data_IF_144500751145
#
_entry.id   IF_144500751145
#
_cell.length_a   1.000
_cell.length_b   1.000
_cell.length_c   1.000
_cell.angle_alpha   90.00
_cell.angle_beta   90.00
_cell.angle_gamma   90.00
#
_symmetry.space_group_name_H-M   'P 1'
#
loop_
_entity.id
_entity.type
_entity.pdbx_description
1 polymer ?
#
# COMPACT_ATOMS: atom_id res chain seq x y z
N UNK A 1 -68.72 15.03 -25.12
CA UNK A 1 -68.15 14.17 -25.94
C UNK A 1 -66.56 14.51 -26.25
N UNK A 2 -66.00 14.18 -25.34
CA UNK A 2 -64.15 14.47 -25.24
C UNK A 2 -63.16 13.50 -25.67
N UNK A 3 -62.56 13.77 -26.66
CA UNK A 3 -61.89 13.23 -26.84
C UNK A 3 -60.18 13.22 -26.26
N UNK A 4 -60.67 11.93 -25.50
CA UNK A 4 -58.94 11.11 -24.82
C UNK A 4 -57.84 10.94 -26.23
N UNK A 5 -56.93 11.52 -26.04
CA UNK A 5 -55.73 11.59 -26.38
C UNK A 5 -54.82 10.31 -25.94
N UNK A 6 -54.92 9.50 -26.33
CA UNK A 6 -53.39 8.44 -26.15
C UNK A 6 -52.16 8.99 -26.05
N UNK A 7 -51.45 8.61 -24.88
CA UNK A 7 -50.03 8.96 -25.33
C UNK A 7 -48.85 7.88 -25.94
N UNK A 8 -48.70 7.87 -26.56
CA UNK A 8 -47.65 6.98 -27.63
C UNK A 8 -46.47 6.30 -26.75
N UNK A 9 -46.55 4.89 -27.08
CA UNK A 9 -45.78 3.72 -26.33
C UNK A 9 -44.54 4.30 -27.52
N UNK A 10 -43.08 4.40 -26.84
CA UNK A 10 -42.16 4.01 -27.87
C UNK A 10 -41.61 2.72 -27.67
N UNK A 11 -41.14 2.34 -29.54
CA UNK A 11 -40.23 1.37 -29.93
C UNK A 11 -39.33 0.63 -29.08
N UNK A 12 -39.69 -0.95 -28.39
CA UNK A 12 -37.90 -1.56 -27.90
C UNK A 12 -37.64 -2.25 -28.99
N UNK A 13 -36.52 -1.80 -29.92
CA UNK A 13 -35.31 -2.89 -30.37
C UNK A 13 -34.13 -2.01 -30.47
N UNK A 14 -33.10 -2.89 -30.18
CA UNK A 14 -32.37 -3.91 -29.98
C UNK A 14 -30.81 -4.15 -30.07
N UNK A 15 -30.68 -4.90 -28.70
CA UNK A 15 -29.14 -5.38 -28.61
C UNK A 15 -28.13 -5.56 -30.05
N UNK A 16 -27.48 -4.76 -29.99
CA UNK A 16 -26.28 -5.17 -30.43
C UNK A 16 -24.71 -4.92 -30.23
N UNK A 17 -24.30 -6.03 -29.09
CA UNK A 17 -22.94 -5.88 -28.23
C UNK A 17 -22.10 -5.44 -29.59
N UNK A 18 -21.14 -4.76 -29.40
CA UNK A 18 -19.86 -4.30 -29.73
C UNK A 18 -18.85 -4.83 -28.36
N UNK A 19 -18.53 -6.06 -28.68
CA UNK A 19 -17.19 -6.61 -27.85
C UNK A 19 -16.35 -5.73 -28.14
N UNK A 20 -15.49 -4.91 -27.78
CA UNK A 20 -14.09 -4.30 -28.08
C UNK A 20 -12.87 -5.26 -27.13
N UNK A 21 -12.57 -6.20 -27.75
CA UNK A 21 -11.40 -7.23 -27.86
C UNK A 21 -10.20 -6.50 -27.06
N UNK A 22 -9.97 -6.28 -26.06
CA UNK A 22 -8.53 -5.83 -25.64
C UNK A 22 -7.48 -7.29 -25.79
N UNK A 23 -7.18 -7.49 -26.64
CA UNK A 23 -5.96 -8.20 -27.07
C UNK A 23 -4.92 -7.18 -27.31
N UNK A 24 -4.46 -7.10 -26.00
CA UNK A 24 -2.67 -7.04 -25.91
C UNK A 24 -2.24 -7.12 -24.25
N UNK A 25 -2.42 -8.77 -23.64
CA UNK A 25 -1.36 -8.98 -23.10
C UNK A 25 -1.09 -10.16 -23.49
N UNK A 26 0.29 -10.36 -23.89
CA UNK A 26 0.70 -11.76 -24.43
C UNK A 26 1.80 -11.61 -23.43
N UNK A 27 1.58 -13.02 -22.56
CA UNK A 27 2.33 -13.48 -21.50
C UNK A 27 3.84 -13.63 -21.57
N UNK A 28 5.05 -12.72 -21.18
CA UNK A 28 6.27 -12.86 -20.71
C UNK A 28 6.58 -12.83 -19.41
N UNK A 29 5.78 -12.48 -18.11
CA UNK A 29 5.92 -12.08 -17.26
C UNK A 29 5.74 -13.11 -16.36
N UNK A 30 6.09 -14.93 -16.24
CA UNK A 30 5.91 -15.64 -15.57
C UNK A 30 7.03 -17.32 -16.23
N UNK A 31 8.19 -16.80 -15.92
CA UNK A 31 9.16 -17.53 -16.58
C UNK A 31 10.64 -17.05 -16.01
N UNK A 32 10.95 -16.74 -14.66
CA UNK A 32 12.12 -17.32 -13.99
C UNK A 32 12.23 -17.72 -12.82
N UNK A 33 11.29 -17.40 -11.50
CA UNK A 33 11.74 -17.79 -10.30
C UNK A 33 11.72 -19.57 -10.17
N UNK A 34 12.16 -20.19 -11.37
CA UNK A 34 11.96 -21.99 -11.03
C UNK A 34 12.93 -22.32 -12.07
N UNK A 35 14.45 -22.20 -11.50
CA UNK A 35 15.00 -23.66 -11.70
C UNK A 35 16.52 -23.33 -11.25
N UNK A 36 16.93 -23.42 -9.40
CA UNK A 36 18.26 -23.59 -9.28
C UNK A 36 17.51 -25.00 -7.76
N UNK A 37 17.22 -26.30 -7.90
CA UNK A 37 17.64 -27.16 -7.32
C UNK A 37 17.78 -28.69 -8.08
N UNK A 38 18.93 -29.09 -7.43
CA UNK A 38 19.38 -30.19 -7.23
C UNK A 38 20.82 -30.05 -8.38
N UNK A 39 22.29 -30.33 -7.37
CA UNK A 39 22.86 -31.32 -7.35
C UNK A 39 24.13 -31.22 -6.66
N UNK A 40 24.63 -32.19 -5.90
CA UNK A 40 25.35 -32.37 -4.71
C UNK A 40 25.28 -32.04 -3.60
N UNK A 41 24.95 -32.96 -2.73
CA UNK A 41 25.20 -34.41 -2.76
C UNK A 41 26.22 -34.69 -1.39
N UNK A 42 26.16 -35.15 -0.28
CA UNK A 42 26.89 -35.39 0.98
C UNK A 42 27.96 -34.77 1.60
N UNK A 43 27.86 -34.51 2.39
CA UNK A 43 28.96 -34.23 4.03
C UNK A 43 27.97 -33.70 5.26
N UNK A 44 27.86 -34.93 6.00
CA UNK A 44 27.12 -35.15 7.58
C UNK A 44 28.09 -33.67 8.25
N UNK A 45 28.02 -33.00 8.17
CA UNK A 45 28.23 -31.87 9.25
C UNK A 45 27.71 -31.13 10.17
N UNK A 46 28.11 -31.15 11.37
CA UNK A 46 26.68 -30.64 12.80
C UNK A 46 26.48 -29.20 12.51
N UNK A 47 25.44 -28.74 11.37
CA UNK A 47 25.55 -27.41 11.97
C UNK A 47 24.91 -26.77 13.25
N UNK A 48 25.53 -25.69 13.78
CA UNK A 48 24.94 -25.49 14.80
C UNK A 48 23.58 -24.34 14.72
N UNK A 49 22.34 -25.06 15.39
CA UNK A 49 21.00 -24.35 14.99
C UNK A 49 21.41 -23.07 14.92
N UNK A 50 21.32 -22.45 13.36
CA UNK A 50 21.25 -21.36 12.79
C UNK A 50 19.71 -21.15 13.30
N UNK A 51 19.34 -20.60 14.23
CA UNK A 51 18.08 -19.77 14.22
C UNK A 51 17.95 -18.92 13.20
N UNK A 52 17.16 -19.88 12.14
CA UNK A 52 16.20 -17.96 11.12
C UNK A 52 16.10 -17.51 11.88
N UNK A 53 16.47 -16.02 12.38
CA UNK A 53 16.21 -14.94 12.51
C UNK A 53 15.07 -14.34 11.29
N UNK A 54 13.75 -15.00 11.37
CA UNK A 54 12.36 -14.36 11.14
C UNK A 54 12.61 -13.10 11.48
N UNK A 55 12.81 -11.83 11.14
CA UNK A 55 13.02 -10.51 11.46
C UNK A 55 11.45 -10.63 12.02
N UNK A 56 11.64 -10.49 13.73
CA UNK A 56 10.34 -10.48 14.53
C UNK A 56 10.02 -8.48 14.32
N UNK A 57 8.57 -8.67 13.75
CA UNK A 57 7.95 -7.54 13.43
C UNK A 57 7.92 -6.43 14.01
N UNK A 58 7.84 -6.81 15.41
CA UNK A 58 8.17 -6.15 16.70
C UNK A 58 9.99 -6.20 17.36
N UNK A 59 10.64 -4.78 16.70
CA UNK A 59 11.77 -5.49 17.09
C UNK A 59 12.18 -3.95 18.50
N UNK A 60 11.01 -3.36 18.91
CA UNK A 60 10.65 -2.49 19.58
C UNK A 60 10.78 -1.12 19.29
N UNK A 61 10.63 -1.23 17.58
CA UNK A 61 10.63 -0.18 16.76
C UNK A 61 9.25 0.47 16.05
N UNK A 62 8.27 0.19 16.56
CA UNK A 62 6.49 0.33 16.28
C UNK A 62 6.95 1.58 16.06
N UNK A 63 6.22 2.14 15.01
CA UNK A 63 5.44 3.21 14.57
C UNK A 63 3.87 3.33 15.13
N UNK A 64 4.40 4.01 16.10
CA UNK A 64 2.76 4.54 16.68
C UNK A 64 2.29 5.59 16.28
N UNK A 65 0.74 6.00 15.37
CA UNK A 65 0.16 6.59 14.94
C UNK A 65 -0.99 7.14 15.55
N UNK A 66 -1.14 8.45 16.25
CA UNK A 66 -2.22 8.91 16.40
C UNK A 66 -2.56 9.72 15.17
N UNK A 67 -3.62 9.19 14.84
CA UNK A 67 -4.70 10.04 13.91
C UNK A 67 -4.71 11.79 14.12
N UNK A 68 -5.30 12.33 15.55
CA UNK A 68 -5.43 13.40 15.51
C UNK A 68 -6.79 14.34 14.53
N UNK A 69 -6.68 15.39 14.74
CA UNK A 69 -7.12 16.35 14.09
C UNK A 69 -6.92 17.53 13.73
N UNK A 70 -6.89 18.20 12.77
CA UNK A 70 -6.28 19.47 12.53
C UNK A 70 -4.86 19.54 11.87
N UNK A 71 -4.20 20.51 11.82
CA UNK A 71 -2.84 20.81 11.77
C UNK A 71 -2.02 19.83 12.69
N UNK A 72 -2.40 19.78 13.88
CA UNK A 72 -1.54 18.86 14.64
C UNK A 72 -1.84 17.25 13.91
N UNK A 73 -2.98 16.82 13.37
CA UNK A 73 -3.02 15.20 13.07
C UNK A 73 -2.24 15.12 11.55
N UNK A 74 -2.12 16.27 10.76
CA UNK A 74 -1.96 16.80 9.40
C UNK A 74 0.01 16.69 10.03
N UNK A 75 0.40 17.04 11.06
CA UNK A 75 2.06 16.93 11.45
C UNK A 75 2.32 15.76 11.43
N UNK A 76 1.65 15.02 12.39
CA UNK A 76 1.40 13.54 13.06
C UNK A 76 1.41 12.72 11.79
N UNK A 77 0.65 12.69 10.50
CA UNK A 77 0.64 12.28 9.36
C UNK A 77 2.15 12.26 9.10
N UNK A 78 2.76 13.43 8.56
CA UNK A 78 3.65 13.36 7.48
C UNK A 78 4.90 12.78 8.74
N UNK A 79 4.88 12.94 10.40
CA UNK A 79 5.88 12.44 10.66
C UNK A 79 5.79 11.02 10.89
N UNK A 80 4.44 10.13 10.66
CA UNK A 80 4.42 8.78 10.60
C UNK A 80 5.33 8.62 9.22
N UNK A 81 4.86 8.55 8.06
CA UNK A 81 5.22 8.62 6.87
C UNK A 81 6.73 8.73 6.39
N UNK A 82 7.20 9.72 7.32
CA UNK A 82 8.99 9.88 7.14
C UNK A 82 9.42 8.16 8.39
N UNK A 83 8.72 8.02 9.35
CA UNK A 83 9.09 7.17 10.41
C UNK A 83 8.96 5.98 8.83
N UNK A 84 7.96 5.53 8.38
CA UNK A 84 7.70 4.52 6.85
C UNK A 84 9.11 4.54 6.60
N UNK A 85 9.27 5.71 5.86
CA UNK A 85 9.98 5.66 5.04
C UNK A 85 11.98 5.05 4.91
N UNK A 86 11.74 5.84 6.42
CA UNK A 86 12.86 5.69 6.95
C UNK A 86 13.10 3.92 7.52
N UNK A 87 11.79 3.57 8.20
CA UNK A 87 12.63 1.87 8.46
C UNK A 87 12.33 1.28 7.35
N UNK A 88 11.97 1.54 6.08
CA UNK A 88 12.08 0.94 4.99
C UNK A 88 13.64 0.78 4.79
N UNK A 89 14.39 2.06 4.15
CA UNK A 89 14.86 2.09 3.92
C UNK A 89 16.72 2.25 5.31
N UNK A 90 16.81 2.20 6.33
CA UNK A 90 17.55 2.31 7.29
C UNK A 90 18.44 3.36 6.99
N UNK A 91 17.75 4.60 5.98
CA UNK A 91 18.45 5.79 5.85
C UNK A 91 18.84 5.87 5.20
N UNK A 92 18.67 4.71 4.02
CA UNK A 92 19.16 4.63 2.34
C UNK A 92 18.50 6.11 1.54
N UNK A 93 18.82 6.65 0.90
CA UNK A 93 19.09 7.44 -0.30
C UNK A 93 18.98 7.68 -1.88
N UNK A 94 18.02 7.77 -2.68
CA UNK A 94 18.50 7.75 -3.71
C UNK A 94 19.11 9.24 -4.26
N UNK A 95 18.09 10.40 -3.70
CA UNK A 95 18.85 11.80 -4.17
C UNK A 95 17.97 12.53 -2.77
N UNK A 96 18.66 13.85 -2.31
CA UNK A 96 18.34 15.02 -1.20
C UNK A 96 17.62 13.99 -0.40
N UNK A 97 16.14 14.15 -0.53
CA UNK A 97 15.41 13.47 0.85
C UNK A 97 14.53 12.05 0.02
N UNK A 98 14.92 11.88 -0.88
CA UNK A 98 13.81 10.49 -1.44
C UNK A 98 14.83 9.23 -0.80
N UNK A 99 14.01 8.50 -0.34
CA UNK A 99 14.75 7.44 0.46
C UNK A 99 14.76 6.36 -0.38
N UNK A 100 15.30 4.87 -0.54
CA UNK A 100 15.46 3.69 -1.05
C UNK A 100 15.20 2.49 -0.44
N UNK A 101 14.46 2.15 -0.81
CA UNK A 101 13.97 0.35 0.00
C UNK A 101 15.26 -0.44 -0.72
N UNK A 102 15.01 -1.47 0.51
CA UNK A 102 16.25 -2.12 1.21
C UNK A 102 16.10 -3.54 0.06
N UNK A 103 16.33 -4.24 -1.56
CA UNK A 103 15.44 -5.38 -2.20
C UNK A 103 15.88 -6.55 -1.32
N UNK A 104 16.66 -6.48 -0.72
CA UNK A 104 17.41 -8.04 0.36
C UNK A 104 16.77 -7.91 1.47
N UNK A 105 15.46 -6.88 2.16
CA UNK A 105 14.79 -6.60 2.96
C UNK A 105 13.74 -7.40 2.89
N UNK A 106 13.57 -8.59 1.63
CA UNK A 106 12.42 -9.86 1.58
C UNK A 106 11.74 -10.04 2.74
N UNK A 107 12.30 -10.75 3.84
CA UNK A 107 12.31 -10.95 5.07
C UNK A 107 12.36 -9.79 6.18
N UNK A 108 11.80 -8.63 6.06
CA UNK A 108 12.07 -7.88 7.12
C UNK A 108 10.91 -6.96 7.40
N UNK A 109 10.11 -7.16 8.13
CA UNK A 109 9.03 -6.31 8.30
C UNK A 109 8.80 -5.88 9.46
N UNK A 110 7.89 -4.21 9.43
CA UNK A 110 8.07 -3.28 10.30
C UNK A 110 6.69 -3.21 10.54
N UNK A 111 6.06 -2.50 11.69
CA UNK A 111 4.47 -2.18 12.08
C UNK A 111 4.16 -0.75 12.35
N UNK A 112 3.25 -0.48 11.31
CA UNK A 112 2.15 0.34 12.05
C UNK A 112 1.30 0.45 12.59
N UNK A 113 1.33 0.61 14.37
CA UNK A 113 0.18 0.72 14.97
C UNK A 113 -0.86 2.18 14.91
N UNK A 114 -1.98 1.47 15.03
CA UNK A 114 -3.03 2.81 15.39
C UNK A 114 -4.37 2.48 16.56
N UNK A 115 -4.26 3.32 16.69
CA UNK A 115 -5.72 3.06 17.74
C UNK A 115 -6.96 4.24 17.71
N UNK A 116 -7.64 4.13 17.95
CA UNK A 116 -8.85 4.88 17.56
C UNK A 116 -10.17 4.63 19.12
N UNK A 117 -10.39 5.80 19.48
CA UNK A 117 -11.25 5.68 20.34
C UNK A 117 -12.66 6.41 20.29
N UNK A 118 -13.57 5.08 20.47
CA UNK A 118 -14.75 5.51 20.37
C UNK A 118 -15.40 6.00 21.88
N UNK A 119 -16.57 7.19 21.71
CA UNK A 119 -16.82 7.90 22.16
C UNK A 119 -17.97 7.27 22.78
N UNK A 120 -18.12 7.26 24.44
CA UNK A 120 -18.70 5.92 24.78
C UNK A 120 -18.01 4.48 25.62
N UNK A 121 -16.74 4.32 25.32
CA UNK A 121 -16.17 3.15 25.27
C UNK A 121 -15.14 3.30 26.21
N UNK A 122 -14.55 2.11 26.50
CA UNK A 122 -13.49 2.09 27.54
C UNK A 122 -12.76 1.62 26.78
N UNK A 123 -12.40 0.49 25.78
CA UNK A 123 -11.56 0.04 25.08
C UNK A 123 -11.88 0.58 23.97
N UNK A 124 -10.57 0.91 23.22
CA UNK A 124 -10.26 1.57 22.13
C UNK A 124 -10.31 0.32 20.92
N UNK A 125 -10.31 0.86 19.65
CA UNK A 125 -10.57 0.11 18.56
C UNK A 125 -8.79 -0.33 18.04
N UNK A 126 -8.29 -0.96 18.02
CA UNK A 126 -6.35 -1.02 18.18
C UNK A 126 -6.15 -2.13 16.98
N UNK A 127 -5.50 -1.72 16.01
CA UNK A 127 -4.74 -2.49 14.88
C UNK A 127 -3.20 -2.31 14.30
N UNK A 128 -2.81 -3.61 14.14
CA UNK A 128 -0.97 -3.22 13.62
C UNK A 128 -1.10 -3.67 12.06
N UNK A 129 -0.46 -2.42 11.74
CA UNK A 129 -0.56 -2.67 9.88
C UNK A 129 0.62 -3.55 10.03
N UNK A 130 1.35 -4.87 9.18
CA UNK A 130 2.60 -5.17 9.26
C UNK A 130 2.74 -4.70 7.30
N UNK A 131 3.87 -4.04 7.40
CA UNK A 131 4.28 -3.97 5.96
C UNK A 131 6.01 -4.52 5.83
N UNK A 132 6.13 -4.98 4.52
CA UNK A 132 7.33 -5.27 4.22
C UNK A 132 8.45 -4.66 3.54
N UNK A 133 9.91 -4.60 4.46
CA UNK A 133 10.77 -3.34 4.14
C UNK A 133 11.33 -3.18 2.66
N UNK A 134 11.09 -4.60 1.98
CA UNK A 134 11.69 -4.09 1.09
C UNK A 134 10.68 -3.55 -0.33
N UNK A 135 9.58 -3.53 -0.37
CA UNK A 135 8.32 -2.99 -1.28
C UNK A 135 7.44 -2.09 -0.84
N UNK A 136 7.41 -2.24 0.38
CA UNK A 136 6.24 -1.24 1.40
C UNK A 136 4.71 -2.35 1.02
N UNK A 137 4.71 -3.21 0.90
CA UNK A 137 3.46 -3.85 0.62
C UNK A 137 3.00 -4.63 2.10
N UNK A 138 1.44 -3.98 2.26
CA UNK A 138 0.90 -4.84 3.25
C UNK A 138 0.26 -6.08 3.17
N UNK A 139 1.19 -7.25 4.42
CA UNK A 139 1.46 -8.13 4.48
C UNK A 139 0.05 -8.68 5.33
N UNK A 140 -0.47 -7.94 6.43
CA UNK A 140 -1.42 -8.39 6.82
C UNK A 140 -1.70 -7.21 7.78
N UNK A 141 -3.16 -7.69 9.21
CA UNK A 141 -2.78 -6.57 10.12
C UNK A 141 -3.35 -7.85 11.42
N UNK A 142 -2.59 -7.04 12.45
CA UNK A 142 -3.55 -7.47 13.81
C UNK A 142 -4.25 -7.18 13.93
N UNK A 143 -5.44 -7.61 14.51
CA UNK A 143 -6.54 -7.02 15.22
C UNK A 143 -6.42 -7.42 16.96
N UNK A 144 -5.40 -6.43 16.98
CA UNK A 144 -4.88 -6.08 18.88
C UNK A 144 -6.46 -6.35 20.03
N UNK A 145 -7.72 -6.55 19.60
CA UNK A 145 -9.04 -6.37 20.30
C UNK A 145 -9.17 -8.02 20.63
N UNK A 146 -8.60 -8.73 19.74
CA UNK A 146 -9.26 -10.13 19.57
C UNK A 146 -7.67 -10.90 19.68
N UNK A 147 -6.35 -10.62 19.31
CA UNK A 147 -5.86 -11.34 19.18
C UNK A 147 -5.82 -12.10 17.20
N UNK A 148 -6.65 -11.59 16.71
CA UNK A 148 -6.57 -12.47 15.68
C UNK A 148 -5.57 -11.83 14.51
N UNK A 149 -4.68 -12.34 13.74
CA UNK A 149 -4.02 -11.85 12.60
C UNK A 149 -4.40 -12.22 11.21
N UNK A 150 -4.56 -11.45 10.78
CA UNK A 150 -5.52 -11.23 8.73
C UNK A 150 -4.36 -11.13 7.88
N UNK A 151 -4.00 -12.51 7.45
CA UNK A 151 -2.82 -12.59 6.44
C UNK A 151 -3.50 -12.04 5.34
N UNK A 152 -2.59 -11.29 4.40
CA UNK A 152 -2.95 -11.11 3.02
C UNK A 152 -2.01 -11.83 2.21
N UNK A 153 -0.79 -12.63 2.81
CA UNK A 153 0.17 -13.03 1.82
C UNK A 153 0.28 -14.61 2.56
N UNK A 154 1.30 -15.32 1.92
CA UNK A 154 0.60 -16.68 2.33
C UNK A 154 2.79 -16.83 3.87
N UNK A 155 3.58 -15.91 2.97
CA UNK A 155 4.52 -15.75 4.37
C UNK A 155 4.35 -14.21 5.17
N UNK A 156 3.60 -14.33 6.02
CA UNK A 156 3.39 -13.16 7.02
C UNK A 156 4.96 -13.49 7.97
N UNK A 157 4.89 -11.99 8.75
CA UNK A 157 6.02 -11.74 9.36
C UNK A 157 5.78 -12.99 10.64
N UNK A 158 6.99 -13.55 11.42
CA UNK A 158 6.91 -13.66 12.37
C UNK A 158 6.35 -13.27 13.54
N UNK A 159 5.42 -13.19 13.87
CA UNK A 159 4.89 -12.36 15.20
C UNK A 159 5.16 -12.78 16.41
N UNK A 160 6.77 -12.64 16.98
CA UNK A 160 7.17 -12.45 18.04
C UNK A 160 6.50 -11.66 18.89
N UNK A 161 5.89 -11.55 20.20
CA UNK A 161 6.24 -10.65 21.03
C UNK A 161 5.71 -9.33 20.82
N UNK A 162 4.09 -8.72 20.71
CA UNK A 162 3.82 -7.04 20.44
C UNK A 162 3.15 -6.47 21.62
N UNK A 163 4.09 -5.60 22.09
CA UNK A 163 3.82 -4.48 23.14
C UNK A 163 4.46 -3.82 22.91
N UNK A 164 4.22 -2.40 22.36
CA UNK A 164 4.85 -1.15 23.49
C UNK A 164 5.00 -1.08 25.06
N UNK A 165 4.00 -2.00 25.69
CA UNK A 165 4.32 -2.08 26.89
C UNK A 165 4.02 -3.11 27.81
N UNK A 166 4.79 -3.78 27.37
CA UNK A 166 4.82 -5.72 28.12
C UNK A 166 3.67 -6.19 28.26
N UNK A 167 3.02 -6.22 27.32
CA UNK A 167 1.67 -7.45 27.32
C UNK A 167 2.09 -8.34 25.96
N UNK A 168 1.58 -9.95 26.64
CA UNK A 168 1.69 -10.50 25.14
C UNK A 168 0.88 -10.63 24.22
N UNK A 169 1.05 -9.53 22.85
CA UNK A 169 0.53 -10.15 21.55
C UNK A 169 1.06 -10.98 20.64
N UNK A 170 1.08 -12.22 21.07
CA UNK A 170 1.63 -13.15 20.04
C UNK A 170 -0.13 -13.78 19.58
N UNK A 171 -0.29 -13.85 18.26
CA UNK A 171 -1.71 -14.08 17.87
C UNK A 171 -2.11 -15.05 18.45
N UNK A 172 -3.41 -15.58 19.24
CA UNK A 172 -4.01 -16.27 18.81
C UNK A 172 -4.55 -17.23 18.49
N UNK A 173 -4.67 -16.62 16.93
CA UNK A 173 -5.32 -16.87 15.89
C UNK A 173 -4.71 -16.40 14.92
N UNK A 174 -4.41 -17.37 13.73
CA UNK A 174 -3.86 -17.01 12.00
C UNK A 174 -5.24 -17.09 11.22
N UNK A 175 -5.84 -15.77 10.67
CA UNK A 175 -7.00 -16.19 9.66
C UNK A 175 -6.51 -15.68 8.15
N UNK A 176 -6.69 -16.37 7.27
CA UNK A 176 -6.96 -16.21 5.72
C UNK A 176 -7.58 -15.49 5.06
N UNK A 177 -7.45 -14.00 5.38
CA UNK A 177 -8.32 -13.43 4.45
C UNK A 177 -8.71 -13.85 3.00
N UNK A 178 -10.25 -13.96 2.51
CA UNK A 178 -10.37 -14.36 1.14
C UNK A 178 -9.95 -13.35 0.00
N UNK A 179 -9.29 -12.10 0.60
CA UNK A 179 -8.92 -11.55 -0.72
C UNK A 179 -7.06 -11.48 0.17
N UNK A 180 -6.28 -10.72 -0.89
CA UNK A 180 -4.91 -10.05 -0.79
C UNK A 180 -4.73 -9.23 -0.80
N UNK A 181 -3.37 -8.45 -0.58
CA UNK A 181 -3.27 -6.74 -0.66
C UNK A 181 -3.13 -6.17 -1.76
N UNK A 182 -3.47 -6.99 -2.86
CA UNK A 182 -3.53 -6.40 -4.13
C UNK A 182 -4.71 -5.02 -4.80
N UNK A 183 -4.89 -4.08 -5.22
CA UNK A 183 -5.68 -3.68 -5.56
C UNK A 183 -7.01 -4.03 -6.10
N UNK A 184 -6.53 -5.19 -7.94
CA UNK A 184 -7.63 -6.04 -7.94
C UNK A 184 -8.19 -6.98 -7.38
N UNK A 185 -7.67 -7.70 -5.84
CA UNK A 185 -8.35 -8.48 -5.40
C UNK A 185 -9.41 -7.09 -4.24
N UNK A 186 -8.50 -6.24 -4.03
CA UNK A 186 -9.37 -5.43 -2.97
C UNK A 186 -10.89 -4.56 -3.53
N UNK A 187 -10.62 -4.16 -4.80
CA UNK A 187 -11.50 -3.62 -5.48
C UNK A 187 -12.52 -4.52 -5.65
N UNK A 188 -12.26 -6.05 -6.32
CA UNK A 188 -13.37 -6.67 -6.17
C UNK A 188 -14.85 -7.41 -5.32
N UNK A 189 -14.18 -6.43 -4.06
CA UNK A 189 -14.84 -6.88 -3.11
C UNK A 189 -15.78 -5.80 -3.01
N UNK A 190 -15.63 -4.21 -3.50
CA UNK A 190 -15.52 -3.44 -2.74
C UNK A 190 -15.79 -1.53 -3.90
N UNK A 191 -15.55 -2.37 -4.94
CA UNK A 191 -15.68 -1.59 -6.43
C UNK A 191 -14.51 -0.78 -6.22
N UNK A 192 -14.27 0.20 -7.18
CA UNK A 192 -13.03 1.08 -7.61
C UNK A 192 -12.24 1.93 -6.44
N UNK A 193 -11.00 2.15 -6.14
CA UNK A 193 -10.74 2.59 -5.27
C UNK A 193 -10.57 4.16 -5.72
N UNK A 194 -10.74 4.71 -6.49
CA UNK A 194 -11.24 6.17 -7.08
C UNK A 194 -12.05 6.46 -6.26
N UNK A 195 -13.36 5.96 -6.19
CA UNK A 195 -14.41 6.34 -5.45
C UNK A 195 -14.50 6.45 -3.79
N UNK A 196 -13.27 5.80 -3.24
CA UNK A 196 -13.69 5.65 -1.84
C UNK A 196 -12.44 6.99 -0.99
N UNK A 197 -13.40 7.93 -0.40
CA UNK A 197 -12.82 8.97 0.24
C UNK A 197 -11.79 9.28 1.32
N UNK A 198 -10.58 9.67 1.03
CA UNK A 198 -9.74 9.67 1.77
C UNK A 198 -9.72 10.70 2.98
N UNK A 199 -9.41 10.55 3.86
CA UNK A 199 -9.98 11.66 5.23
C UNK A 199 -9.45 11.05 6.66
N UNK A 200 -8.80 11.72 7.62
CA UNK A 200 -9.02 11.17 9.06
C UNK A 200 -9.84 10.38 9.12
N UNK A 201 -11.55 10.85 9.08
CA UNK A 201 -12.88 9.77 9.51
C UNK A 201 -12.19 8.23 8.84
N UNK A 202 -12.57 8.78 7.56
CA UNK A 202 -12.35 7.53 6.64
C UNK A 202 -11.44 6.40 7.47
N UNK A 203 -9.93 7.01 7.78
CA UNK A 203 -9.12 5.88 8.50
C UNK A 203 -9.51 5.57 9.52
N UNK A 204 -10.39 6.22 10.35
CA UNK A 204 -10.84 6.16 12.05
C UNK A 204 -11.96 4.74 11.67
N UNK A 205 -12.23 5.13 10.79
CA UNK A 205 -13.22 3.65 10.18
C UNK A 205 -12.92 2.71 9.38
N UNK A 206 -12.27 2.75 8.97
CA UNK A 206 -11.35 1.79 8.47
C UNK A 206 -10.76 0.71 9.85
N UNK A 207 -10.00 1.43 10.99
CA UNK A 207 -9.37 0.60 12.07
C UNK A 207 -10.71 0.28 12.83
N UNK A 208 -12.03 0.68 12.75
CA UNK A 208 -13.27 0.19 13.61
C UNK A 208 -13.33 -1.18 12.48
N UNK A 209 -13.33 -1.12 11.26
CA UNK A 209 -14.06 -1.92 10.23
C UNK A 209 -12.85 -3.56 10.72
N UNK A 210 -11.03 -3.20 11.14
CA UNK A 210 -10.65 -4.11 10.77
C UNK A 210 -10.09 -4.50 12.45
N UNK A 211 -10.30 -3.77 13.16
CA UNK A 211 -10.16 -4.20 14.56
C UNK A 211 -11.67 -5.27 15.32
N UNK A 212 -12.43 -5.80 14.66
CA UNK A 212 -13.53 -6.17 15.01
C UNK A 212 -14.15 -7.77 13.89
N UNK A 213 -13.51 -8.95 14.51
CA UNK A 213 -13.82 -10.21 13.16
C UNK A 213 -15.51 -10.22 13.02
N UNK A 214 -16.50 -9.36 13.22
CA UNK A 214 -17.80 -9.49 13.06
C UNK A 214 -17.65 -8.47 11.95
N UNK A 215 -16.80 -7.88 11.28
CA UNK A 215 -16.75 -7.31 9.98
C UNK A 215 -17.10 -7.85 9.09
N UNK A 216 -18.06 -7.37 8.15
CA UNK A 216 -17.77 -8.19 6.52
C UNK A 216 -16.61 -8.01 5.72
N UNK A 217 -16.65 -9.24 4.67
CA UNK A 217 -15.16 -8.76 3.78
C UNK A 217 -15.03 -7.51 2.58
N UNK A 218 -16.38 -7.11 2.08
CA UNK A 218 -16.74 -5.73 2.20
C UNK A 218 -15.88 -4.77 3.05
N UNK A 219 -16.53 -4.64 4.30
CA UNK A 219 -15.40 -3.59 5.28
C UNK A 219 -14.09 -3.42 5.57
N UNK A 220 -13.50 -5.32 5.86
CA UNK A 220 -12.03 -5.46 5.63
C UNK A 220 -11.43 -4.58 4.60
N UNK A 221 -11.90 -5.04 3.37
CA UNK A 221 -11.46 -5.28 2.03
C UNK A 221 -11.00 -3.52 2.00
N UNK A 222 -12.51 -2.83 2.17
CA UNK A 222 -12.45 -0.91 1.82
C UNK A 222 -11.82 -0.43 2.99
N UNK A 223 -11.51 -1.52 4.67
CA UNK A 223 -10.63 -0.39 5.37
C UNK A 223 -9.08 -0.85 4.81
N UNK A 224 -9.22 -1.85 4.52
CA UNK A 224 -7.42 -2.46 3.78
C UNK A 224 -7.21 -1.30 2.45
N UNK A 225 -8.18 -0.92 1.36
CA UNK A 225 -7.57 0.00 0.62
C UNK A 225 -7.40 1.49 1.09
N UNK A 226 -8.15 2.15 2.09
CA UNK A 226 -7.90 3.37 2.81
C UNK A 226 -6.60 3.37 3.54
N UNK A 227 -6.29 2.28 4.37
CA UNK A 227 -5.34 2.26 4.87
C UNK A 227 -3.56 1.93 4.02
N UNK A 228 -3.65 1.23 2.49
CA UNK A 228 -2.77 1.23 1.51
C UNK A 228 -2.42 2.29 1.23
N UNK A 229 -3.52 3.14 1.17
CA UNK A 229 -3.57 4.28 0.31
C UNK A 229 -2.52 5.54 1.13
N UNK A 230 -3.34 5.34 2.15
CA UNK A 230 -2.72 6.59 3.36
C UNK A 230 -1.59 6.35 4.34
N UNK A 231 -0.86 4.80 3.93
CA UNK A 231 0.46 4.80 4.13
C UNK A 231 1.38 4.54 3.22
N UNK A 232 1.04 3.19 2.82
CA UNK A 232 1.99 2.77 1.13
C UNK A 232 2.33 3.47 0.41
N UNK A 233 0.92 3.94 0.18
CA UNK A 233 0.85 5.01 -1.31
C UNK A 233 1.75 6.61 -0.98
N UNK A 234 1.00 6.68 -0.06
CA UNK A 234 1.55 8.16 0.71
C UNK A 234 3.08 7.82 1.02
N UNK A 235 3.60 7.11 1.82
CA UNK A 235 4.58 6.80 1.99
C UNK A 235 5.88 6.97 0.40
N UNK A 236 4.85 6.43 -0.87
CA UNK A 236 5.84 6.25 -2.00
C UNK A 236 5.74 7.31 -2.89
N UNK A 237 5.04 8.40 -2.61
CA UNK A 237 4.37 9.39 -3.43
C UNK A 237 3.95 10.66 -2.53
N UNK A 238 4.90 11.81 -2.50
CA UNK A 238 4.41 12.76 -2.15
C UNK A 238 2.92 13.37 -2.73
N UNK A 239 2.30 13.67 -3.63
CA UNK A 239 1.67 14.18 -3.78
C UNK A 239 0.19 13.34 -3.20
N UNK A 240 0.30 12.02 -3.19
CA UNK A 240 -0.38 10.95 -2.17
C UNK A 240 -0.51 11.40 -0.27
N UNK A 241 0.61 11.88 -0.31
CA UNK A 241 0.82 12.26 0.93
C UNK A 241 0.10 13.60 1.14
N UNK A 242 0.17 14.58 0.17
CA UNK A 242 -0.22 15.91 0.32
C UNK A 242 -1.64 15.73 0.35
N UNK A 243 -2.45 15.19 -0.42
CA UNK A 243 -3.86 14.92 -1.08
C UNK A 243 -4.26 14.15 0.22
N UNK A 244 -3.88 13.45 1.45
CA UNK A 244 -4.39 13.18 2.32
C UNK A 244 -4.06 13.78 3.68
N UNK A 245 -3.01 14.67 3.79
CA UNK A 245 -2.77 15.87 4.53
C UNK A 245 -3.32 16.45 4.93
N UNK A 246 -4.07 17.28 3.42
CA UNK A 246 -4.61 18.39 3.46
C UNK A 246 -5.89 18.37 4.07
N UNK A 247 -6.77 17.15 3.63
CA UNK A 247 -7.74 16.13 4.58
C UNK A 247 -8.07 16.43 6.05
N UNK A 248 -7.05 17.14 6.67
CA UNK A 248 -6.56 17.08 8.02
C UNK A 248 -7.75 18.20 8.40
N UNK A 249 -7.52 19.19 7.81
CA UNK A 249 -8.05 20.39 7.58
C UNK A 249 -9.08 21.00 6.25
N UNK A 250 -9.25 19.97 5.63
CA UNK A 250 -10.54 20.26 4.48
C UNK A 250 -11.67 19.01 4.83
N UNK A 251 -12.30 19.30 3.57
CA UNK A 251 -13.06 17.93 3.29
C UNK A 251 -12.32 16.91 2.82
N UNK A 252 -12.95 15.64 2.98
CA UNK A 252 -12.86 14.29 1.76
C UNK A 252 -12.38 14.45 0.84
N UNK A 253 -11.01 14.01 0.31
CA UNK A 253 -10.83 13.92 -0.51
C UNK A 253 -10.67 12.33 -1.68
N UNK A 254 -11.13 12.16 -2.55
CA UNK A 254 -11.10 11.44 -3.29
C UNK A 254 -9.38 11.08 -4.32
N UNK A 255 -8.81 10.01 -4.79
CA UNK A 255 -8.31 10.11 -5.63
C UNK A 255 -8.41 10.67 -6.81
N UNK A 256 -7.52 11.62 -7.96
CA UNK A 256 -7.57 11.57 -8.97
C UNK A 256 -7.64 10.47 -10.07
N UNK A 257 -7.67 10.57 -11.18
CA UNK A 257 -6.96 9.77 -12.12
C UNK A 257 -5.77 9.76 -12.21
N UNK A 258 -4.69 10.97 -11.93
CA UNK A 258 -3.53 10.42 -12.30
C UNK A 258 -2.72 10.40 -10.77
N UNK A 259 -3.40 10.77 -9.65
CA UNK A 259 -2.61 10.15 -8.35
C UNK A 259 -2.98 8.58 -8.19
N UNK A 260 -4.27 8.00 -8.95
CA UNK A 260 -4.25 6.54 -9.37
C UNK A 260 -3.38 5.88 -10.01
N UNK A 261 -2.93 6.74 -11.11
CA UNK A 261 -1.75 6.33 -11.81
C UNK A 261 -0.70 5.93 -11.62
N UNK A 262 -0.24 7.20 -10.59
CA UNK A 262 1.17 7.10 -9.76
C UNK A 262 1.32 6.17 -8.58
N UNK A 263 -0.72 5.58 -8.56
CA UNK A 263 -0.19 3.92 -7.78
C UNK A 263 0.12 2.80 -8.45
N UNK A 264 0.08 2.83 -9.47
CA UNK A 264 0.35 1.21 -10.85
C UNK A 264 1.63 1.97 -11.05
N UNK A 265 2.11 3.32 -10.83
CA UNK A 265 3.74 3.65 -11.59
C UNK A 265 4.67 3.78 -10.65
N UNK A 266 4.33 2.98 -9.37
CA UNK A 266 6.08 3.48 -8.65
C UNK A 266 7.12 2.68 -9.01
N UNK A 267 6.93 1.44 -9.70
CA UNK A 267 7.81 0.42 -10.85
C UNK A 267 8.63 1.81 -11.46
N UNK A 268 7.90 1.79 -12.81
CA UNK A 268 8.62 3.03 -13.70
C UNK A 268 9.65 4.92 -12.96
N UNK A 269 8.68 5.19 -11.94
CA UNK A 269 8.74 6.59 -11.37
C UNK A 269 10.16 5.96 -10.43
N UNK A 270 10.42 5.08 -9.63
CA UNK A 270 11.95 4.68 -8.91
C UNK A 270 12.78 4.17 -9.99
N UNK A 271 12.49 3.22 -11.21
CA UNK A 271 13.42 3.34 -12.01
C UNK A 271 13.63 4.62 -12.73
N UNK A 272 13.56 5.59 -12.86
CA UNK A 272 13.80 7.32 -13.42
C UNK A 272 14.93 7.52 -12.16
N UNK A 273 14.32 7.64 -10.95
CA UNK A 273 15.22 8.10 -10.24
C UNK A 273 16.52 7.43 -10.00
N UNK A 274 15.89 6.36 -9.93
CA UNK A 274 17.43 5.23 -9.62
C UNK A 274 18.77 5.96 -10.85
N UNK A 275 18.06 5.36 -12.44
CA UNK A 275 18.69 5.76 -13.82
C UNK A 275 19.40 7.23 -13.57
N UNK A 276 18.27 8.34 -13.42
CA UNK A 276 18.80 9.93 -12.91
C UNK A 276 20.39 9.87 -11.71
N UNK A 277 20.16 9.24 -10.77
CA UNK A 277 21.49 9.51 -9.97
C UNK A 277 23.03 8.72 -10.85
N UNK A 278 22.57 7.75 -11.27
CA UNK A 278 23.74 7.23 -12.33
C UNK A 278 24.50 7.47 -13.25
N UNK A 279 23.15 7.97 -14.40
CA UNK A 279 23.33 8.51 -15.32
C UNK A 279 21.81 9.19 -15.94
N UNK A 280 22.08 10.64 -15.56
CA UNK A 280 20.73 11.57 -15.92
C UNK A 280 20.64 11.63 -17.41
N UNK A 281 21.50 11.42 -18.58
CA UNK A 281 21.18 10.67 -19.56
C UNK A 281 21.14 9.72 -20.37
N UNK A 282 20.48 8.82 -19.39
CA UNK A 282 20.02 7.81 -20.02
C UNK A 282 18.91 7.55 -20.71
N UNK A 283 18.81 6.83 -21.99
CA UNK A 283 17.92 7.11 -22.75
C UNK A 283 16.73 6.31 -22.62
N UNK A 284 17.04 5.52 -20.99
CA UNK A 284 15.30 4.59 -20.73
C UNK A 284 14.75 5.61 -20.03
N UNK A 285 14.99 6.54 -19.57
CA UNK A 285 14.37 8.02 -18.46
C UNK A 285 13.95 8.86 -19.43
N UNK A 286 14.39 8.70 -20.72
CA UNK A 286 13.60 9.56 -21.74
C UNK A 286 12.54 8.70 -22.17
N UNK A 287 12.78 7.79 -22.52
CA UNK A 287 11.66 6.74 -22.51
C UNK A 287 10.43 5.97 -21.63
N UNK A 288 10.55 6.47 -20.15
CA UNK A 288 9.82 6.18 -19.16
C UNK A 288 9.15 7.70 -19.11
N UNK A 289 9.60 8.80 -19.17
CA UNK A 289 9.54 10.03 -19.23
C UNK A 289 8.30 10.49 -20.53
N UNK A 290 8.47 9.71 -21.48
CA UNK A 290 7.49 10.00 -22.31
C UNK A 290 6.20 9.48 -22.58
N UNK A 291 6.47 8.06 -21.80
CA UNK A 291 5.35 6.78 -21.91
C UNK A 291 4.25 7.58 -20.33
N UNK A 292 4.65 7.72 -19.33
CA UNK A 292 4.28 8.89 -18.23
C UNK A 292 3.99 10.08 -18.57
N UNK A 293 4.48 10.71 -19.36
CA UNK A 293 4.25 12.16 -19.81
C UNK A 293 2.83 12.88 -19.39
N UNK A 294 1.77 12.32 -19.16
CA UNK A 294 0.39 12.37 -18.93
C UNK A 294 0.26 13.00 -17.54
N UNK A 295 0.58 12.02 -16.65
CA UNK A 295 0.03 12.01 -15.44
C UNK A 295 1.48 12.93 -14.42
N UNK A 296 2.99 12.96 -15.18
CA UNK A 296 3.78 13.89 -15.09
C UNK A 296 3.40 14.90 -15.41
N UNK A 297 2.98 15.49 -16.62
CA UNK A 297 2.04 17.18 -16.66
C UNK A 297 1.14 17.27 -15.85
N UNK A 298 0.10 16.67 -15.47
CA UNK A 298 -0.97 16.78 -14.07
C UNK A 298 -0.43 17.15 -13.47
N UNK A 299 0.85 16.76 -12.84
CA UNK A 299 1.78 16.71 -11.64
C UNK A 299 2.68 18.27 -11.81
N UNK A 300 3.04 18.41 -13.17
CA UNK A 300 3.98 19.37 -12.94
C UNK A 300 5.50 19.21 -13.19
N UNK A 301 5.49 17.32 -13.23
CA UNK A 301 7.06 17.46 -12.98
C UNK A 301 7.93 17.42 -14.82
N UNK A 302 8.17 17.96 -15.02
CA UNK A 302 8.60 18.00 -16.44
C UNK A 302 10.15 17.40 -16.65
N UNK A 303 11.27 17.39 -15.80
CA UNK A 303 12.13 16.56 -15.78
C UNK A 303 12.56 15.01 -14.96
N UNK A 304 13.15 14.61 -15.11
CA UNK A 304 14.03 13.20 -14.33
C UNK A 304 14.20 13.31 -13.02
N UNK A 305 14.80 14.73 -12.65
CA UNK A 305 15.42 15.00 -11.39
C UNK A 305 13.73 15.54 -10.46
N UNK A 306 12.58 16.37 -10.98
CA UNK A 306 11.87 16.35 -10.61
C UNK A 306 10.65 14.86 -9.78
N UNK A 307 11.22 13.42 -10.73
CA UNK A 307 10.51 12.44 -10.37
C UNK A 307 11.10 11.99 -9.12
N UNK A 308 12.85 12.26 -9.01
CA UNK A 308 13.58 11.88 -8.42
C UNK A 308 13.34 12.71 -6.38
N UNK A 309 13.24 14.23 -6.78
CA UNK A 309 12.93 14.72 -5.57
C UNK A 309 11.50 15.08 -5.09
N UNK A 310 10.78 15.62 -6.11
CA UNK A 310 9.54 16.11 -5.77
C UNK A 310 8.20 15.26 -6.13
N UNK A 311 8.51 14.08 -6.50
CA UNK A 311 6.97 13.05 -6.71
C UNK A 311 7.55 11.95 -6.01
N UNK A 312 8.62 11.48 -5.49
CA UNK A 312 8.87 10.33 -4.89
C UNK A 312 9.19 10.59 -3.74
N UNK A 313 8.41 9.71 -2.28
CA UNK A 313 9.03 10.37 -1.03
C UNK A 313 9.91 8.58 -0.88
N UNK A 314 10.00 7.82 -1.59
CA UNK A 314 10.89 6.81 -1.40
C UNK A 314 10.66 5.75 -3.08
N UNK A 315 11.53 5.34 -3.18
CA UNK A 315 12.07 4.48 -4.16
C UNK A 315 11.83 3.10 -4.32
N UNK A 316 11.61 2.00 -4.94
CA UNK A 316 11.93 0.57 -5.24
C UNK A 316 12.91 0.73 -5.61
N UNK A 317 14.24 -0.15 -5.23
CA UNK A 317 15.57 -0.60 -5.39
C UNK A 317 15.23 -1.06 -6.97
N UNK A 318 15.90 -0.93 -7.96
CA UNK A 318 15.32 -1.89 -9.35
C UNK A 318 16.63 -2.14 -9.65
N UNK A 319 17.29 -3.17 -10.13
CA UNK A 319 18.53 -3.69 -10.70
C UNK A 319 19.01 -3.07 -11.98
N UNK A 320 19.97 -2.50 -11.85
CA UNK A 320 19.84 -1.52 -13.07
C UNK A 320 21.36 -2.45 -13.57
N UNK A 321 21.48 -2.88 -14.85
CA UNK A 321 22.16 -4.29 -15.50
C UNK A 321 23.33 -3.04 -15.69
#
# INVERSE_FOLDING_TARGET
MSSVSDPATPPRAGRRGHKRGSRWFKGKFLVVFLAVATLLGGAAAVIPQLQEKASAANDGNDITWDIGNGNAGASRYTAMLEAVRQRASQGRFVLDRTHRTRPDAIDDFFSVDISVQDEGTSTPNRIRVHIRASDLFVVGWLNQNEAIYNRLETKPPALLDCAPNGGACTPTTLNDTTFNGSYVSLERQVGDRANIPLSPNSVRQAVRDLSRSGSTIAQQARGMIVLIQVISEAARFRPIEELVRNTFTTEAATPTPAIVELENSWDPMSEIANRHVNNPNDEVINTLMRTHAGVLGDLGITDSRGVAVALLGIAITVSIP
#
